data_IF_540868701833
#
_entry.id   IF_540868701833
#
_cell.length_a   1.000
_cell.length_b   1.000
_cell.length_c   1.000
_cell.angle_alpha   90.00
_cell.angle_beta   90.00
_cell.angle_gamma   90.00
#
_symmetry.space_group_name_H-M   'P 1'
#
loop_
_entity.id
_entity.type
_entity.pdbx_description
1 polymer ?
#
# COMPACT_ATOMS: atom_id res chain seq x y z
N UNK A 1 3.52 18.12 -34.08
CA UNK A 1 3.79 17.95 -33.15
C UNK A 1 5.74 17.68 -33.83
N UNK A 2 6.80 18.10 -32.67
CA UNK A 2 7.95 18.05 -32.85
C UNK A 2 8.66 16.52 -32.01
N UNK A 3 9.74 15.87 -33.13
CA UNK A 3 10.10 14.48 -32.96
C UNK A 3 11.78 15.04 -32.37
N UNK A 4 12.18 14.39 -31.40
CA UNK A 4 13.49 14.55 -31.17
C UNK A 4 14.09 13.67 -29.95
N UNK A 5 15.57 13.51 -30.09
CA UNK A 5 16.15 13.12 -29.18
C UNK A 5 16.26 13.61 -27.80
N UNK A 6 16.08 12.68 -26.30
CA UNK A 6 16.34 12.99 -25.55
C UNK A 6 17.73 13.96 -25.30
N UNK A 7 18.79 13.62 -25.99
CA UNK A 7 20.18 14.42 -25.95
C UNK A 7 20.35 15.43 -26.99
N UNK A 8 19.20 15.73 -27.56
CA UNK A 8 19.02 16.87 -28.46
C UNK A 8 18.28 18.06 -27.55
N UNK A 9 17.63 17.61 -26.65
CA UNK A 9 17.18 19.33 -26.27
C UNK A 9 17.84 19.29 -24.17
N UNK A 10 18.34 17.71 -24.00
CA UNK A 10 18.92 17.26 -22.63
C UNK A 10 20.20 17.35 -22.67
N UNK A 11 21.08 17.83 -21.62
CA UNK A 11 22.31 17.41 -21.39
C UNK A 11 21.86 16.20 -19.96
N UNK A 12 22.45 15.79 -20.00
CA UNK A 12 22.23 13.87 -19.44
C UNK A 12 23.70 13.85 -18.62
N UNK A 13 23.82 14.24 -17.28
CA UNK A 13 24.88 13.96 -16.82
C UNK A 13 25.46 12.75 -15.83
N UNK A 14 25.96 12.32 -15.65
CA UNK A 14 26.87 10.93 -15.09
C UNK A 14 27.18 11.40 -13.64
N UNK A 15 27.11 10.52 -12.51
CA UNK A 15 27.39 10.98 -11.66
C UNK A 15 29.02 10.48 -10.89
N UNK A 16 29.00 10.63 -9.66
CA UNK A 16 30.58 10.81 -9.83
C UNK A 16 30.23 9.20 -8.49
N UNK A 17 31.65 8.54 -8.41
CA UNK A 17 31.79 7.08 -7.53
C UNK A 17 32.47 7.91 -6.08
N UNK A 18 31.42 8.14 -5.26
CA UNK A 18 31.35 8.71 -4.06
C UNK A 18 32.47 7.18 -3.19
N UNK A 19 33.13 7.27 -2.50
CA UNK A 19 34.02 5.93 -1.47
C UNK A 19 32.94 6.32 -0.24
N UNK A 20 32.65 5.26 -0.02
CA UNK A 20 31.11 5.09 1.26
C UNK A 20 32.45 4.85 2.97
N UNK A 21 33.35 4.58 2.86
CA UNK A 21 34.69 4.73 3.70
C UNK A 21 34.78 6.60 4.19
N UNK A 22 34.77 7.66 3.21
CA UNK A 22 34.62 8.61 3.25
C UNK A 22 33.10 9.34 3.77
N UNK A 23 31.86 8.80 4.10
CA UNK A 23 30.64 9.04 4.19
C UNK A 23 30.78 9.66 5.82
N UNK A 24 29.95 10.81 5.96
CA UNK A 24 30.22 11.84 7.27
C UNK A 24 29.23 12.16 7.29
N UNK A 25 28.24 12.08 8.79
CA UNK A 25 27.47 12.69 9.33
C UNK A 25 26.25 14.03 8.83
N UNK A 26 27.21 15.18 8.14
CA UNK A 26 26.76 16.29 7.63
C UNK A 26 27.57 16.73 6.39
N UNK A 27 27.43 16.92 5.56
CA UNK A 27 27.53 17.80 4.39
C UNK A 27 27.27 17.93 3.05
N UNK A 28 27.80 17.66 1.70
CA UNK A 28 26.82 17.60 0.27
C UNK A 28 26.04 16.03 0.21
N UNK A 29 25.01 16.01 0.67
CA UNK A 29 24.41 14.98 -0.07
C UNK A 29 24.46 13.95 -0.90
N UNK A 30 24.80 12.97 -0.76
CA UNK A 30 24.68 11.92 -2.00
C UNK A 30 23.45 11.15 -2.42
N UNK A 31 22.53 11.77 -3.44
CA UNK A 31 21.78 11.22 -4.31
C UNK A 31 22.28 9.81 -4.91
N UNK A 32 21.71 8.92 -4.28
CA UNK A 32 21.78 7.30 -4.88
C UNK A 32 20.55 7.02 -5.58
N UNK A 33 20.50 5.92 -5.99
CA UNK A 33 19.58 5.06 -6.68
C UNK A 33 18.28 4.62 -5.80
N UNK A 34 18.52 4.57 -4.51
CA UNK A 34 17.73 4.13 -3.28
C UNK A 34 16.96 5.21 -3.01
N UNK A 35 17.57 6.53 -3.36
CA UNK A 35 16.61 7.72 -2.95
C UNK A 35 15.67 8.27 -4.16
N UNK A 36 15.67 7.52 -5.44
CA UNK A 36 15.02 8.27 -6.47
C UNK A 36 13.78 7.06 -6.71
N UNK A 37 12.62 7.45 -6.72
CA UNK A 37 11.76 6.87 -7.02
C UNK A 37 10.75 7.39 -7.85
N UNK A 38 9.69 6.61 -8.24
CA UNK A 38 8.98 7.07 -9.32
C UNK A 38 7.97 8.32 -9.03
N UNK A 39 8.23 9.28 -9.46
CA UNK A 39 7.20 10.58 -9.32
C UNK A 39 8.61 11.53 -8.04
N UNK A 40 9.53 11.05 -7.45
CA UNK A 40 9.72 12.01 -6.05
C UNK A 40 10.67 11.57 -5.99
N UNK A 41 12.17 12.03 -5.17
CA UNK A 41 13.26 11.64 -4.81
C UNK A 41 12.99 11.72 -2.93
N UNK A 42 13.26 10.24 -2.22
CA UNK A 42 13.18 10.30 -0.56
C UNK A 42 14.44 10.28 -0.27
N UNK A 43 14.09 10.64 1.08
CA UNK A 43 15.16 11.48 1.88
C UNK A 43 15.16 10.34 2.95
N UNK A 44 15.11 9.35 3.03
CA UNK A 44 14.85 8.28 4.61
C UNK A 44 15.86 7.97 5.44
N UNK A 45 17.33 7.63 3.90
CA UNK A 45 18.15 7.72 4.71
C UNK A 45 19.46 7.99 4.21
N UNK A 46 19.54 9.54 4.39
CA UNK A 46 20.91 10.63 3.80
C UNK A 46 22.02 10.44 4.08
N UNK A 47 23.24 10.06 3.31
CA UNK A 47 24.47 10.04 3.06
C UNK A 47 25.26 11.03 2.62
N UNK A 48 25.71 11.53 3.56
CA UNK A 48 27.11 12.93 2.89
C UNK A 48 28.32 12.65 2.74
N UNK A 49 28.62 13.79 2.22
CA UNK A 49 30.17 13.73 1.52
C UNK A 49 30.64 15.06 2.28
N UNK A 50 32.25 14.99 2.32
CA UNK A 50 32.67 16.22 3.42
C UNK A 50 32.62 17.76 2.48
N UNK A 51 32.09 18.52 2.90
CA UNK A 51 31.94 19.77 2.45
C UNK A 51 33.72 20.25 1.68
N UNK A 52 34.66 19.79 2.37
CA UNK A 52 36.10 20.36 1.63
C UNK A 52 36.43 19.55 0.48
N UNK A 53 35.42 18.82 -0.20
CA UNK A 53 35.74 17.93 -1.63
C UNK A 53 34.63 19.08 -2.46
N UNK A 54 34.16 19.50 -1.99
CA UNK A 54 33.04 20.13 -3.01
C UNK A 54 33.55 20.41 -4.67
N UNK A 55 35.05 21.08 -4.02
CA UNK A 55 35.59 21.95 -5.78
C UNK A 55 36.04 20.41 -6.39
N UNK A 56 36.64 19.54 -6.14
CA UNK A 56 36.73 18.16 -6.75
C UNK A 56 35.42 17.69 -6.72
N UNK A 57 34.41 17.90 -7.11
CA UNK A 57 33.26 16.99 -7.21
C UNK A 57 32.08 18.24 -8.01
N UNK A 58 32.56 19.13 -8.28
CA UNK A 58 31.87 20.55 -8.61
C UNK A 58 30.65 20.31 -9.73
N UNK A 59 31.40 19.40 -11.12
CA UNK A 59 30.71 18.88 -12.31
C UNK A 59 29.49 18.12 -11.58
N UNK A 60 29.43 17.30 -10.24
CA UNK A 60 28.85 16.31 -10.15
C UNK A 60 27.55 17.16 -9.16
N UNK A 61 27.75 18.46 -8.74
CA UNK A 61 26.84 19.05 -8.00
C UNK A 61 25.08 19.40 -8.37
N UNK A 62 24.34 19.30 -7.49
CA UNK A 62 23.34 19.10 -8.31
C UNK A 62 22.48 20.71 -8.27
N UNK A 63 21.20 21.09 -8.80
CA UNK A 63 20.84 22.11 -8.78
C UNK A 63 19.20 21.63 -8.67
N UNK A 64 18.60 22.85 -7.90
CA UNK A 64 17.13 22.73 -7.39
C UNK A 64 16.52 22.49 -8.82
N UNK A 65 15.32 21.42 -8.86
CA UNK A 65 14.44 21.27 -9.84
C UNK A 65 15.56 20.27 -10.96
N UNK A 66 17.15 19.91 -10.43
CA UNK A 66 17.62 18.49 -11.20
C UNK A 66 16.86 17.60 -11.09
N UNK A 67 16.35 17.10 -12.98
CA UNK A 67 15.67 15.73 -12.90
C UNK A 67 16.48 14.54 -12.72
N UNK A 68 16.25 13.90 -12.30
CA UNK A 68 17.67 12.67 -11.81
C UNK A 68 16.40 11.04 -11.74
N UNK A 69 17.60 10.42 -12.46
CA UNK A 69 17.17 9.36 -12.78
C UNK A 69 17.47 8.43 -12.37
N UNK A 70 17.44 6.60 -11.70
CA UNK A 70 17.93 5.85 -11.95
C UNK A 70 18.23 4.64 -12.76
N UNK A 71 19.81 4.53 -12.86
CA UNK A 71 20.51 3.88 -14.33
C UNK A 71 20.74 2.15 -13.98
N UNK A 72 20.08 1.89 -12.25
CA UNK A 72 20.42 0.74 -12.11
C UNK A 72 19.95 0.13 -11.35
N UNK A 73 19.46 -1.53 -11.09
CA UNK A 73 18.10 -1.97 -10.59
C UNK A 73 16.67 -1.61 -10.53
N UNK A 74 15.92 -0.49 -9.84
CA UNK A 74 14.57 0.34 -10.20
C UNK A 74 14.96 0.74 -11.66
N UNK A 75 15.76 0.47 -12.87
CA UNK A 75 16.18 1.79 -13.64
C UNK A 75 14.75 2.80 -14.29
N UNK A 76 15.07 3.73 -14.80
CA UNK A 76 14.07 4.71 -15.23
C UNK A 76 13.51 5.31 -14.09
N UNK A 77 13.16 5.12 -12.80
CA UNK A 77 12.60 6.09 -12.38
C UNK A 77 12.90 7.66 -12.04
N UNK A 78 12.43 8.08 -12.17
CA UNK A 78 12.45 9.40 -12.06
C UNK A 78 11.86 10.13 -10.97
N UNK A 79 12.69 11.48 -10.78
CA UNK A 79 12.54 12.69 -9.30
C UNK A 79 12.88 14.09 -10.00
N UNK A 80 12.63 14.71 -9.21
CA UNK A 80 13.15 15.81 -8.99
C UNK A 80 13.59 16.28 -7.81
N UNK A 81 15.16 16.64 -7.86
CA UNK A 81 15.30 17.23 -6.58
C UNK A 81 14.56 18.61 -6.28
N UNK A 82 14.85 18.33 -4.69
CA UNK A 82 13.69 19.59 -4.07
C UNK A 82 14.97 21.02 -3.35
N UNK A 83 15.22 21.78 -2.93
CA UNK A 83 15.82 23.06 -2.38
C UNK A 83 16.25 22.24 -1.02
N UNK A 84 15.03 21.62 0.04
CA UNK A 84 15.43 21.16 0.96
C UNK A 84 16.78 20.24 1.15
N UNK A 85 17.04 19.52 -0.12
CA UNK A 85 18.10 18.58 -0.29
C UNK A 85 19.40 18.83 -0.39
N UNK A 86 19.30 20.30 -0.92
CA UNK A 86 20.71 20.71 -1.20
C UNK A 86 21.41 21.36 -0.32
N UNK A 87 22.68 21.76 -0.29
CA UNK A 87 23.44 20.84 -1.41
C UNK A 87 23.73 19.25 -1.46
N UNK A 88 23.61 18.91 -2.26
CA UNK A 88 23.83 17.93 -3.08
C UNK A 88 24.60 17.34 -3.86
N UNK A 89 24.98 15.94 -4.30
CA UNK A 89 25.92 15.56 -5.36
C UNK A 89 25.71 14.29 -5.62
N UNK A 90 25.71 13.95 -7.31
CA UNK A 90 24.68 12.84 -8.12
C UNK A 90 25.84 11.11 -8.34
N UNK A 91 25.12 10.16 -7.66
CA UNK A 91 26.18 9.51 -7.50
C UNK A 91 26.02 8.36 -8.99
N UNK A 92 26.91 8.06 -9.27
CA UNK A 92 27.40 7.25 -10.48
C UNK A 92 26.36 6.05 -10.98
N UNK A 93 24.94 5.81 -10.27
CA UNK A 93 24.09 5.18 -10.35
C UNK A 93 23.10 5.71 -10.66
N UNK A 94 23.02 7.25 -11.15
CA UNK A 94 22.22 7.95 -11.33
C UNK A 94 22.36 9.00 -12.06
N UNK A 95 21.25 9.08 -13.16
CA UNK A 95 21.59 10.49 -14.20
C UNK A 95 20.87 11.56 -13.79
N UNK A 96 21.53 12.56 -14.35
CA UNK A 96 20.52 13.97 -14.24
C UNK A 96 21.14 14.49 -15.48
N UNK A 97 19.27 15.00 -15.83
CA UNK A 97 18.96 15.75 -17.14
C UNK A 97 18.30 16.77 -16.59
N UNK A 98 19.52 18.53 -17.83
CA UNK A 98 19.11 19.34 -17.86
C UNK A 98 18.66 19.63 -18.67
N UNK A 99 17.29 20.73 -18.89
CA UNK A 99 17.05 20.64 -20.42
C UNK A 99 17.71 22.09 -20.56
N UNK A 100 18.09 22.31 -21.89
CA UNK A 100 18.43 23.42 -22.43
C UNK A 100 17.87 24.00 -23.68
N UNK A 101 16.88 23.47 -23.94
CA UNK A 101 15.79 23.83 -25.06
C UNK A 101 14.79 24.59 -24.59
N UNK A 102 14.63 25.47 -24.59
CA UNK A 102 13.54 26.17 -24.19
C UNK A 102 12.12 25.91 -24.97
N UNK A 103 12.27 24.91 -25.90
CA UNK A 103 11.05 24.67 -26.72
C UNK A 103 10.12 23.05 -26.26
N UNK A 104 11.34 22.54 -25.02
CA UNK A 104 10.29 21.63 -23.96
C UNK A 104 10.18 22.08 -22.55
N UNK A 105 9.13 22.04 -22.37
CA UNK A 105 9.02 22.40 -19.97
C UNK A 105 9.60 21.11 -19.65
N UNK A 106 9.89 21.64 -18.36
CA UNK A 106 10.59 20.85 -17.59
C UNK A 106 9.03 19.89 -17.16
N UNK A 107 8.47 20.24 -16.47
CA UNK A 107 7.22 19.42 -15.78
C UNK A 107 6.79 18.50 -17.27
N UNK A 108 6.68 18.78 -18.73
CA UNK A 108 5.96 17.85 -19.58
C UNK A 108 7.50 16.98 -19.51
N UNK A 109 8.55 16.90 -19.80
CA UNK A 109 9.56 15.93 -19.74
C UNK A 109 9.46 15.02 -18.40
N UNK A 110 9.02 15.79 -17.28
CA UNK A 110 9.12 15.15 -15.88
C UNK A 110 7.84 13.76 -16.41
N UNK A 111 6.28 14.26 -16.76
CA UNK A 111 5.41 13.67 -17.40
C UNK A 111 5.69 12.58 -18.14
N UNK A 112 6.67 12.75 -19.09
CA UNK A 112 7.17 11.54 -20.10
C UNK A 112 7.63 10.55 -19.37
N UNK A 113 9.07 11.01 -18.68
CA UNK A 113 9.78 9.91 -18.10
C UNK A 113 8.86 9.09 -17.29
N UNK A 114 8.30 9.58 -16.39
CA UNK A 114 7.31 8.70 -15.55
C UNK A 114 6.54 7.88 -16.12
N UNK A 115 6.02 8.08 -17.49
CA UNK A 115 4.96 7.77 -17.90
C UNK A 115 5.14 5.74 -17.67
N UNK A 116 4.60 4.86 -17.95
CA UNK A 116 4.72 3.31 -17.62
C UNK A 116 5.39 3.02 -19.09
N UNK A 117 5.25 3.77 -20.24
CA UNK A 117 5.70 3.43 -21.62
C UNK A 117 6.66 3.94 -21.53
N UNK A 118 7.77 4.96 -20.97
CA UNK A 118 9.00 4.88 -20.72
C UNK A 118 9.79 3.82 -19.47
N UNK A 119 9.01 4.16 -18.65
CA UNK A 119 9.55 3.11 -17.88
C UNK A 119 9.87 1.42 -18.31
N UNK A 120 8.96 1.22 -19.13
CA UNK A 120 8.76 -0.23 -20.21
C UNK A 120 9.88 -0.33 -20.90
N UNK A 121 10.24 0.75 -21.70
CA UNK A 121 11.09 0.75 -22.46
C UNK A 121 12.95 1.10 -22.05
N UNK A 122 12.98 1.48 -20.85
CA UNK A 122 13.67 1.67 -20.28
C UNK A 122 14.13 0.38 -19.27
N UNK A 123 13.30 -0.73 -18.91
CA UNK A 123 13.67 -1.75 -18.58
C UNK A 123 13.83 -2.81 -19.49
N UNK A 124 13.24 -2.86 -20.91
CA UNK A 124 13.55 -3.45 -21.76
C UNK A 124 14.41 -3.92 -22.51
N UNK A 125 15.58 -2.10 -22.38
CA UNK A 125 17.00 -2.11 -22.87
C UNK A 125 17.50 -1.88 -22.17
N UNK A 126 17.53 -2.28 -20.64
CA UNK A 126 18.57 -2.59 -19.68
C UNK A 126 18.62 -4.03 -19.60
N UNK A 127 20.54 -3.79 -20.23
CA UNK A 127 21.01 -5.30 -19.65
C UNK A 127 21.38 -5.71 -18.33
N UNK A 128 21.94 -7.05 -18.18
CA UNK A 128 21.75 -7.83 -17.18
C UNK A 128 20.49 -8.97 -16.48
N UNK A 129 21.11 -9.92 -16.42
CA UNK A 129 20.34 -10.87 -15.51
C UNK A 129 20.07 -10.90 -14.34
N UNK A 130 20.98 -10.14 -13.37
CA UNK A 130 21.43 -10.18 -12.34
C UNK A 130 20.83 -9.01 -11.53
N UNK A 131 21.18 -7.71 -12.42
CA UNK A 131 21.08 -6.43 -11.91
C UNK A 131 20.99 -5.60 -13.32
N UNK A 132 19.84 -5.19 -13.65
CA UNK A 132 19.35 -3.88 -14.63
C UNK A 132 20.30 -2.84 -14.91
N UNK A 133 20.83 -2.86 -15.88
CA UNK A 133 21.83 -1.53 -15.84
C UNK A 133 21.28 -0.72 -17.59
N UNK A 134 21.15 0.36 -16.99
CA UNK A 134 20.55 1.63 -18.23
C UNK A 134 21.73 2.21 -18.71
N UNK A 135 22.07 2.80 -20.11
CA UNK A 135 23.09 3.21 -20.42
C UNK A 135 22.49 5.18 -20.55
N UNK A 136 23.49 5.25 -20.42
CA UNK A 136 23.18 7.31 -20.82
C UNK A 136 22.99 7.59 -22.26
N UNK A 137 24.33 6.31 -22.98
CA UNK A 137 23.87 6.60 -24.25
C UNK A 137 22.79 6.20 -24.84
N UNK A 138 22.41 5.16 -24.50
CA UNK A 138 20.39 4.52 -24.97
C UNK A 138 19.62 5.80 -24.49
N UNK A 139 19.62 6.68 -23.66
CA UNK A 139 18.66 7.62 -23.21
C UNK A 139 18.87 9.04 -24.12
N UNK A 140 20.24 9.07 -24.09
CA UNK A 140 20.13 10.19 -25.19
C UNK A 140 19.64 9.83 -26.32
N UNK A 141 19.49 8.68 -26.78
CA UNK A 141 18.76 8.31 -28.23
C UNK A 141 17.35 8.05 -28.12
N UNK A 142 16.53 8.14 -26.70
CA UNK A 142 15.45 7.95 -26.75
C UNK A 142 14.37 9.20 -27.31
N UNK A 143 13.49 8.76 -28.09
CA UNK A 143 12.94 9.66 -28.71
C UNK A 143 11.55 10.17 -28.14
N UNK A 144 11.54 11.39 -28.07
CA UNK A 144 10.18 12.15 -27.47
C UNK A 144 9.60 13.09 -28.71
N UNK A 145 8.45 12.88 -28.62
CA UNK A 145 7.41 13.31 -29.43
C UNK A 145 6.65 14.23 -28.75
N UNK A 146 6.51 15.50 -28.77
CA UNK A 146 6.14 16.96 -27.94
C UNK A 146 5.17 18.27 -28.66
N UNK A 147 4.23 18.45 -28.07
CA UNK A 147 3.44 19.41 -29.17
C UNK A 147 3.80 21.33 -28.71
N UNK A 148 3.22 21.88 -28.88
CA UNK A 148 3.62 23.88 -28.61
C UNK A 148 3.69 23.42 -27.31
N UNK A 149 4.52 24.58 -26.54
CA UNK A 149 4.62 24.79 -25.25
C UNK A 149 3.21 25.22 -24.38
N UNK A 150 2.05 26.05 -25.40
CA UNK A 150 0.83 25.97 -24.53
C UNK A 150 0.08 24.69 -24.51
N UNK A 151 0.12 23.65 -25.19
CA UNK A 151 -0.22 22.47 -24.90
C UNK A 151 0.06 21.22 -24.24
N UNK A 152 1.57 21.43 -23.87
CA UNK A 152 2.51 20.73 -23.29
C UNK A 152 1.94 21.21 -21.79
N UNK A 153 1.47 22.87 -21.84
CA UNK A 153 1.01 23.65 -20.02
C UNK A 153 0.08 22.44 -19.47
N UNK A 154 -1.27 22.63 -20.94
CA UNK A 154 -2.15 22.00 -20.71
C UNK A 154 -2.21 20.59 -20.00
N UNK A 155 -1.13 19.61 -20.85
CA UNK A 155 -1.08 18.53 -20.34
C UNK A 155 -0.58 18.25 -19.60
N UNK A 156 0.10 19.16 -19.08
CA UNK A 156 1.04 18.73 -17.55
C UNK A 156 -0.02 19.40 -16.05
N UNK A 157 -0.60 20.20 -17.03
CA UNK A 157 -1.46 20.80 -15.77
C UNK A 157 -2.86 19.64 -15.33
N UNK A 158 -3.26 19.14 -16.66
CA UNK A 158 -4.54 18.34 -16.79
C UNK A 158 -4.03 16.61 -15.76
N UNK A 159 -2.86 16.42 -16.33
CA UNK A 159 -2.27 15.67 -15.28
C UNK A 159 -2.00 15.95 -13.69
N UNK A 160 -1.31 16.64 -13.55
CA UNK A 160 -1.24 17.00 -12.24
C UNK A 160 -2.53 17.36 -11.08
N UNK A 161 -3.61 17.92 -11.89
CA UNK A 161 -4.90 17.55 -11.20
C UNK A 161 -5.11 16.80 -10.74
N UNK A 162 -5.20 15.69 -11.59
CA UNK A 162 -5.59 13.75 -11.77
C UNK A 162 -4.57 13.54 -10.63
N UNK A 163 -3.60 13.60 -10.33
CA UNK A 163 -2.56 13.00 -9.42
C UNK A 163 -3.03 13.43 -8.14
N UNK A 164 -3.40 14.99 -7.91
CA UNK A 164 -3.77 15.82 -6.52
C UNK A 164 -4.84 15.52 -6.45
N UNK A 165 -6.09 15.13 -7.23
CA UNK A 165 -7.18 14.43 -7.09
C UNK A 165 -7.30 13.12 -6.16
N UNK A 166 -6.38 11.92 -7.16
CA UNK A 166 -5.79 11.00 -6.31
C UNK A 166 -5.05 10.84 -5.59
N UNK A 167 -4.52 11.77 -4.92
CA UNK A 167 -4.12 12.08 -3.72
C UNK A 167 -5.15 12.47 -2.32
N UNK A 168 -5.91 13.40 -2.90
CA UNK A 168 -6.71 13.71 -1.81
C UNK A 168 -7.93 12.73 -1.27
N UNK A 169 -7.95 11.79 -2.73
CA UNK A 169 -8.86 10.87 -2.30
C UNK A 169 -8.44 9.91 -1.39
N UNK A 170 -7.05 8.92 -1.40
CA UNK A 170 -6.11 8.30 -1.00
C UNK A 170 -6.30 9.13 0.46
N UNK A 171 -6.00 9.92 1.26
CA UNK A 171 -6.02 11.31 2.20
C UNK A 171 -7.54 10.80 2.71
N UNK A 172 -8.54 11.37 2.19
CA UNK A 172 -10.00 11.16 2.52
C UNK A 172 -9.96 9.53 3.14
N UNK A 173 -9.67 8.69 2.67
CA UNK A 173 -10.03 7.38 2.75
C UNK A 173 -8.85 7.09 4.35
N UNK A 174 -7.95 6.96 4.21
CA UNK A 174 -6.83 7.63 5.61
C UNK A 174 -7.93 8.11 6.95
N UNK A 175 -8.62 8.98 6.68
CA UNK A 175 -9.13 10.21 7.47
C UNK A 175 -10.78 9.38 7.85
N UNK A 176 -11.01 8.87 7.46
CA UNK A 176 -12.49 7.81 7.43
C UNK A 176 -12.16 6.78 8.30
N UNK A 177 -11.24 6.33 7.89
CA UNK A 177 -10.70 5.02 8.48
C UNK A 177 -10.00 5.66 10.53
N UNK A 178 -9.56 6.43 10.42
CA UNK A 178 -9.45 7.54 11.61
C UNK A 178 -10.46 7.87 12.26
N UNK A 179 -11.17 8.54 11.85
CA UNK A 179 -13.15 9.26 11.90
C UNK A 179 -13.89 7.39 12.97
N UNK A 180 -13.29 6.66 12.17
CA UNK A 180 -14.14 5.19 12.83
C UNK A 180 -13.47 5.01 14.35
N UNK A 181 -12.13 5.21 14.43
CA UNK A 181 -11.56 4.95 15.32
C UNK A 181 -12.21 5.82 16.44
N UNK A 182 -11.91 6.92 16.03
CA UNK A 182 -12.40 8.26 17.12
C UNK A 182 -13.54 8.23 17.61
N UNK A 183 -14.33 8.16 16.62
CA UNK A 183 -15.87 7.22 16.98
C UNK A 183 -15.67 6.29 18.10
N UNK A 184 -15.23 5.25 17.81
CA UNK A 184 -15.28 4.12 18.61
C UNK A 184 -14.89 4.50 20.41
N UNK A 185 -13.56 5.49 20.53
CA UNK A 185 -12.88 5.70 21.24
C UNK A 185 -14.03 6.79 22.07
N UNK A 186 -14.86 8.00 21.21
CA UNK A 186 -15.61 8.61 22.08
C UNK A 186 -16.81 8.07 22.62
N UNK A 187 -17.83 7.26 21.79
CA UNK A 187 -18.79 5.88 22.16
C UNK A 187 -18.25 5.09 23.33
N UNK A 188 -16.97 4.30 23.30
CA UNK A 188 -16.86 3.36 24.59
C UNK A 188 -15.40 3.49 25.58
N UNK A 189 -14.38 4.22 25.19
CA UNK A 189 -13.54 4.62 25.92
C UNK A 189 -12.68 3.78 25.28
N UNK A 190 -11.46 3.97 26.11
CA UNK A 190 -10.48 2.75 25.91
C UNK A 190 -10.88 1.27 26.15
N UNK A 191 -11.09 -0.03 25.53
CA UNK A 191 -11.58 -0.76 25.73
C UNK A 191 -10.54 -1.66 26.50
N UNK A 192 -9.48 -1.31 26.84
CA UNK A 192 -8.17 -2.01 27.52
C UNK A 192 -8.48 -1.76 29.21
N UNK A 193 -8.28 -0.07 29.39
CA UNK A 193 -8.59 0.47 30.39
C UNK A 193 -10.29 0.58 30.73
N UNK A 194 -10.96 0.00 30.25
CA UNK A 194 -12.62 0.65 30.66
C UNK A 194 -13.03 1.70 31.37
N UNK A 195 -12.09 2.71 31.27
CA UNK A 195 -12.59 4.59 32.07
C UNK A 195 -13.83 4.68 31.80
N UNK A 196 -14.66 3.99 30.96
CA UNK A 196 -16.50 4.23 31.19
C UNK A 196 -17.19 3.20 32.57
N UNK A 197 -16.02 2.29 32.88
CA UNK A 197 -16.98 1.40 33.86
C UNK A 197 -18.04 0.29 33.45
N UNK A 198 -18.09 0.04 31.86
CA UNK A 198 -18.84 -0.80 31.14
C UNK A 198 -19.06 -2.46 31.50
N UNK A 199 -19.66 -2.78 31.70
CA UNK A 199 -19.94 -4.42 32.37
C UNK A 199 -19.02 -5.28 31.68
N UNK A 200 -18.41 -5.94 32.08
CA UNK A 200 -17.29 -6.96 31.58
C UNK A 200 -17.60 -8.25 31.71
N UNK A 201 -17.67 -9.11 30.15
CA UNK A 201 -18.18 -10.57 30.38
C UNK A 201 -16.78 -11.49 29.33
N UNK A 202 -16.59 -13.06 29.77
CA UNK A 202 -15.92 -13.25 28.43
C UNK A 202 -16.53 -13.48 27.07
N UNK A 203 -15.74 -13.36 26.51
CA UNK A 203 -16.30 -13.33 24.52
C UNK A 203 -17.49 -14.67 24.56
N UNK A 204 -17.11 -16.13 25.24
CA UNK A 204 -17.76 -17.18 24.56
C UNK A 204 -19.60 -17.18 25.76
N UNK A 205 -19.95 -16.45 26.64
CA UNK A 205 -20.90 -15.58 27.17
C UNK A 205 -21.86 -14.74 26.43
N UNK A 206 -20.96 -13.76 25.37
CA UNK A 206 -21.63 -12.71 24.52
C UNK A 206 -21.89 -13.07 23.50
N UNK A 207 -21.40 -14.50 23.55
CA UNK A 207 -22.07 -15.27 21.79
C UNK A 207 -21.43 -16.54 21.84
N UNK A 208 -21.56 -17.16 20.05
CA UNK A 208 -21.41 -18.58 20.40
C UNK A 208 -19.79 -18.35 19.31
N UNK A 209 -19.00 -19.03 20.31
CA UNK A 209 -17.57 -19.00 19.55
C UNK A 209 -17.11 -20.45 19.34
N UNK A 210 -16.91 -20.34 17.79
CA UNK A 210 -16.31 -22.16 17.26
C UNK A 210 -15.16 -21.73 16.20
N UNK A 211 -14.52 -22.65 16.19
CA UNK A 211 -13.32 -23.83 15.62
C UNK A 211 -14.09 -23.58 14.45
N UNK A 212 -13.55 -23.47 13.04
CA UNK A 212 -13.58 -23.98 11.60
C UNK A 212 -13.05 -25.23 11.72
N UNK A 213 -13.56 -26.00 10.50
CA UNK A 213 -13.30 -27.45 10.34
C UNK A 213 -12.99 -27.49 9.32
N UNK A 214 -11.73 -28.89 8.90
CA UNK A 214 -10.89 -29.17 8.48
C UNK A 214 -10.51 -30.60 8.42
N UNK A 215 -11.51 -31.61 8.19
CA UNK A 215 -11.18 -33.25 8.52
C UNK A 215 -10.03 -33.48 7.40
N UNK A 216 -10.26 -33.37 6.08
CA UNK A 216 -9.81 -34.43 4.92
C UNK A 216 -8.33 -33.58 5.20
N UNK A 217 -7.58 -35.10 4.67
CA UNK A 217 -5.95 -34.74 4.21
C UNK A 217 -5.46 -35.37 3.43
N UNK A 218 -5.10 -34.82 2.24
CA UNK A 218 -4.16 -33.77 2.59
C UNK A 218 -5.25 -32.27 1.87
N UNK A 219 -4.98 -31.07 2.84
CA UNK A 219 -5.65 -29.58 2.53
C UNK A 219 -6.36 -29.24 1.45
N UNK A 220 -5.02 -29.46 0.88
CA UNK A 220 -4.91 -28.92 -0.87
C UNK A 220 -5.44 -30.31 -2.11
N UNK A 221 -6.17 -31.33 -1.24
CA UNK A 221 -6.69 -32.62 -2.34
C UNK A 221 -8.01 -31.78 -2.89
N UNK A 222 -7.71 -31.87 -4.41
CA UNK A 222 -8.58 -31.43 -5.70
C UNK A 222 -10.01 -31.90 -5.51
N UNK A 223 -9.76 -32.97 -4.91
CA UNK A 223 -11.64 -33.39 -4.65
C UNK A 223 -12.06 -32.26 -3.81
N UNK A 224 -11.81 -31.94 -3.05
CA UNK A 224 -12.45 -30.93 -1.50
C UNK A 224 -12.43 -29.56 -2.47
N UNK A 225 -12.02 -29.26 -3.92
CA UNK A 225 -12.61 -27.89 -4.57
C UNK A 225 -13.23 -27.67 -5.69
N UNK A 226 -13.84 -26.61 -6.10
CA UNK A 226 -13.87 -26.74 -7.46
C UNK A 226 -16.32 -26.75 -7.02
N UNK A 227 -16.61 -26.87 -6.23
CA UNK A 227 -17.89 -26.53 -6.15
C UNK A 227 -18.78 -24.88 -5.78
N UNK A 228 -19.52 -25.07 -5.38
CA UNK A 228 -20.67 -24.04 -5.01
C UNK A 228 -20.08 -23.37 -3.53
N UNK A 229 -19.56 -23.40 -2.77
CA UNK A 229 -19.45 -23.13 -1.36
C UNK A 229 -18.44 -22.31 -1.11
N UNK A 230 -18.69 -21.45 -0.90
CA UNK A 230 -17.46 -20.30 -0.83
C UNK A 230 -16.33 -20.61 0.40
N UNK A 231 -14.98 -21.16 0.07
CA UNK A 231 -14.32 -21.19 1.03
C UNK A 231 -13.51 -20.09 1.33
N UNK A 232 -13.10 -19.51 2.59
CA UNK A 232 -12.15 -18.24 3.16
C UNK A 232 -11.17 -18.79 4.05
N UNK A 233 -9.96 -18.43 4.02
CA UNK A 233 -8.58 -18.74 3.78
C UNK A 233 -8.07 -17.25 5.52
N UNK A 234 -7.56 -17.58 6.01
CA UNK A 234 -6.89 -16.43 6.96
C UNK A 234 -6.38 -15.70 5.97
N UNK A 235 -5.89 -15.22 4.89
CA UNK A 235 -5.41 -14.13 3.82
C UNK A 235 -6.98 -13.62 3.67
N UNK A 236 -7.31 -13.94 3.39
CA UNK A 236 -8.83 -13.35 2.94
C UNK A 236 -9.28 -12.53 4.56
N UNK A 237 -9.55 -13.46 5.00
CA UNK A 237 -9.74 -12.55 6.73
C UNK A 237 -8.88 -11.19 7.04
N UNK A 238 -7.36 -11.35 6.93
CA UNK A 238 -6.26 -10.39 7.40
C UNK A 238 -6.41 -9.24 6.39
N UNK A 239 -7.05 -9.39 4.51
CA UNK A 239 -6.79 -8.66 3.41
C UNK A 239 -8.41 -8.09 3.19
N UNK A 240 -9.21 -8.46 4.09
CA UNK A 240 -10.49 -7.45 3.95
C UNK A 240 -10.47 -6.51 4.84
N UNK A 241 -11.23 -5.80 4.66
CA UNK A 241 -11.80 -4.51 5.29
C UNK A 241 -12.67 -5.01 6.50
N UNK A 242 -13.97 -4.12 7.01
CA UNK A 242 -15.02 -5.10 7.69
C UNK A 242 -15.66 -6.13 7.19
N UNK A 243 -16.01 -6.29 6.27
CA UNK A 243 -16.78 -7.09 5.16
C UNK A 243 -15.42 -8.03 4.68
N UNK A 244 -15.67 -9.56 4.44
CA UNK A 244 -15.20 -10.69 3.33
C UNK A 244 -16.35 -10.58 2.24
N UNK A 245 -16.36 -9.59 1.18
CA UNK A 245 -17.06 -9.25 -0.01
C UNK A 245 -17.02 -10.40 -1.12
N UNK A 246 -15.34 -11.37 -1.19
CA UNK A 246 -14.92 -11.84 -2.15
C UNK A 246 -14.04 -12.88 -1.56
N UNK A 247 -13.85 -14.19 -2.37
CA UNK A 247 -13.58 -15.37 -2.05
C UNK A 247 -12.38 -15.89 -3.26
N UNK A 248 -11.41 -16.54 -3.24
CA UNK A 248 -10.74 -17.41 -4.09
C UNK A 248 -10.78 -18.62 -4.39
N UNK A 249 -11.23 -19.17 -3.33
CA UNK A 249 -11.70 -20.85 -4.05
C UNK A 249 -13.30 -20.83 -3.26
N UNK A 250 -13.44 -22.45 -3.69
CA UNK A 250 -14.97 -22.97 -3.54
C UNK A 250 -14.52 -24.31 -2.94
N UNK A 251 -15.58 -24.85 -1.79
CA UNK A 251 -15.39 -26.56 -1.61
C UNK A 251 -16.49 -26.89 -2.40
N UNK A 252 -16.19 -28.40 -3.10
CA UNK A 252 -17.15 -29.48 -3.58
C UNK A 252 -18.32 -29.55 -2.21
N UNK A 253 -19.07 -30.69 -2.42
CA UNK A 253 -20.42 -31.61 -2.13
C UNK A 253 -19.24 -31.85 -1.06
N UNK A 254 -18.22 -32.81 -1.22
CA UNK A 254 -17.36 -33.58 -0.68
C UNK A 254 -16.82 -32.44 0.65
N UNK A 255 -16.37 -31.54 -0.17
CA UNK A 255 -15.11 -30.36 0.67
C UNK A 255 -16.47 -30.15 1.82
N UNK A 256 -17.60 -29.93 1.54
CA UNK A 256 -18.55 -29.30 2.35
C UNK A 256 -19.01 -30.59 3.95
N UNK A 257 -18.95 -32.12 3.16
CA UNK A 257 -18.52 -32.84 4.34
C UNK A 257 -17.69 -33.09 5.14
N UNK A 258 -16.12 -32.41 5.17
CA UNK A 258 -15.43 -32.43 6.01
C UNK A 258 -15.07 -31.15 6.14
N UNK A 259 -16.16 -30.09 6.14
CA UNK A 259 -16.12 -28.71 7.03
C UNK A 259 -17.18 -28.23 7.69
N UNK A 260 -17.84 -27.30 7.74
CA UNK A 260 -18.67 -26.56 8.31
C UNK A 260 -18.88 -25.65 7.49
N UNK A 261 -20.30 -25.35 6.93
CA UNK A 261 -20.56 -23.96 6.86
C UNK A 261 -21.13 -23.07 8.09
N UNK A 262 -20.59 -21.81 7.55
CA UNK A 262 -20.79 -21.05 8.82
C UNK A 262 -21.86 -19.41 7.94
N UNK A 263 -23.15 -19.08 8.83
CA UNK A 263 -23.84 -17.91 7.85
C UNK A 263 -23.41 -17.04 7.95
N UNK A 264 -23.61 -16.25 6.84
CA UNK A 264 -23.85 -14.56 6.22
C UNK A 264 -23.61 -14.33 7.89
N UNK A 265 -22.68 -13.22 8.25
CA UNK A 265 -22.65 -12.05 9.13
C UNK A 265 -22.06 -12.89 10.61
N UNK A 266 -21.43 -13.82 10.43
CA UNK A 266 -20.60 -14.67 11.47
C UNK A 266 -18.92 -13.59 11.37
N UNK A 267 -18.19 -13.05 12.47
CA UNK A 267 -17.35 -12.57 12.64
C UNK A 267 -16.32 -13.52 12.46
N UNK A 268 -15.19 -13.68 11.48
CA UNK A 268 -14.08 -14.72 11.53
C UNK A 268 -12.74 -13.95 11.71
N UNK A 269 -12.24 -15.04 12.81
CA UNK A 269 -11.27 -13.89 13.84
C UNK A 269 -9.85 -15.42 13.45
N UNK A 270 -8.67 -15.21 12.99
CA UNK A 270 -7.77 -15.19 12.85
C UNK A 270 -6.74 -15.87 13.84
N UNK A 271 -6.80 -17.23 14.09
CA UNK A 271 -5.41 -17.61 15.33
C UNK A 271 -4.29 -18.03 15.14
N UNK A 272 -4.28 -18.30 13.56
CA UNK A 272 -2.85 -18.97 13.10
C UNK A 272 -2.33 -17.80 11.64
N UNK A 273 -1.08 -17.53 11.86
CA UNK A 273 -0.42 -16.83 10.99
C UNK A 273 -0.90 -15.47 11.23
N UNK A 274 -1.66 -14.46 10.63
CA UNK A 274 -2.19 -13.38 11.02
C UNK A 274 -3.01 -12.95 11.89
N UNK A 275 -2.29 -12.89 13.52
CA UNK A 275 -3.09 -13.66 14.82
C UNK A 275 -4.59 -12.18 14.72
N UNK A 276 -5.91 -12.58 15.51
CA UNK A 276 -6.66 -11.59 15.84
C UNK A 276 -7.05 -10.64 14.60
N UNK A 277 -6.73 -10.71 13.68
CA UNK A 277 -7.15 -10.29 12.30
C UNK A 277 -8.65 -10.69 12.22
N UNK A 278 -9.56 -9.79 12.23
CA UNK A 278 -11.00 -10.12 11.84
C UNK A 278 -11.98 -9.64 10.78
N UNK A 279 -12.99 -10.18 9.79
CA UNK A 279 -13.86 -9.46 9.38
C UNK A 279 -14.96 -10.50 9.28
N UNK A 280 -16.03 -9.64 8.74
CA UNK A 280 -17.58 -10.46 9.35
C UNK A 280 -17.79 -10.63 7.30
N UNK A 281 -18.50 -12.13 7.50
CA UNK A 281 -18.93 -12.97 6.29
C UNK A 281 -20.24 -12.26 5.50
N UNK A 282 -19.61 -11.57 4.28
CA UNK A 282 -21.01 -11.23 3.47
C UNK A 282 -21.35 -12.34 2.58
N UNK A 283 -21.18 -13.52 2.81
CA UNK A 283 -21.65 -14.48 2.11
C UNK A 283 -22.20 -15.59 3.01
N UNK A 284 -22.54 -16.65 2.97
CA UNK A 284 -22.43 -18.37 3.90
C UNK A 284 -20.90 -19.05 3.02
N UNK A 285 -19.97 -19.53 4.28
CA UNK A 285 -18.91 -19.89 4.04
C UNK A 285 -18.64 -20.69 4.51
N UNK A 286 -17.40 -21.68 4.21
CA UNK A 286 -16.39 -22.76 4.65
C UNK A 286 -15.23 -21.99 5.18
N UNK A 287 -14.55 -22.54 6.48
CA UNK A 287 -13.19 -22.19 6.44
C UNK A 287 -12.66 -23.04 7.53
N UNK A 288 -11.34 -23.33 7.33
CA UNK A 288 -10.50 -23.97 7.94
C UNK A 288 -10.08 -24.03 9.90
N UNK A 289 -10.01 -24.41 10.41
CA UNK A 289 -9.27 -24.68 11.74
C UNK A 289 -8.10 -23.45 12.42
N UNK A 290 -7.31 -22.61 11.31
CA UNK A 290 -6.71 -21.47 11.66
C UNK A 290 -7.62 -20.53 12.02
N UNK A 291 -9.04 -20.15 11.50
CA UNK A 291 -10.16 -19.14 11.41
C UNK A 291 -10.96 -19.91 12.84
N UNK A 292 -11.23 -18.69 13.34
CA UNK A 292 -12.61 -19.02 14.78
C UNK A 292 -13.55 -18.02 14.46
N UNK A 293 -15.15 -18.62 14.03
CA UNK A 293 -16.37 -17.94 13.53
C UNK A 293 -16.65 -17.50 15.00
N UNK A 294 -17.46 -16.18 15.24
CA UNK A 294 -18.06 -15.58 16.46
C UNK A 294 -19.74 -15.52 16.01
N UNK A 295 -20.59 -15.67 16.38
CA UNK A 295 -22.18 -15.85 16.32
C UNK A 295 -22.21 -14.39 17.54
N UNK A 296 -22.86 -13.40 17.31
CA UNK A 296 -23.03 -12.53 17.97
C UNK A 296 -24.42 -12.97 19.31
N UNK A 297 -24.47 -12.77 20.71
CA UNK A 297 -25.41 -13.30 20.95
C UNK A 297 -26.70 -11.95 21.16
N UNK A 298 -27.49 -11.95 22.27
CA UNK A 298 -28.61 -11.23 22.02
C UNK A 298 -27.71 -9.38 22.99
N UNK A 299 -26.69 -9.50 23.13
CA UNK A 299 -25.97 -8.18 23.88
C UNK A 299 -24.96 -8.13 23.55
N UNK A 300 -24.46 -8.59 21.86
CA UNK A 300 -23.51 -7.67 21.41
C UNK A 300 -23.72 -7.85 19.85
N UNK A 301 -23.04 -6.86 19.12
CA UNK A 301 -22.77 -6.62 18.03
C UNK A 301 -21.31 -6.82 17.34
N UNK A 302 -21.94 -7.88 15.82
CA UNK A 302 -20.33 -8.24 15.60
C UNK A 302 -19.45 -6.71 14.97
N UNK A 303 -19.83 -5.81 14.59
CA UNK A 303 -19.39 -4.74 14.00
C UNK A 303 -18.54 -4.36 15.52
N UNK A 304 -19.26 -3.71 16.56
CA UNK A 304 -18.77 -3.66 17.63
C UNK A 304 -17.14 -4.48 17.95
N UNK A 305 -17.61 -5.95 18.21
CA UNK A 305 -16.71 -7.21 18.48
C UNK A 305 -15.49 -6.51 17.67
N UNK A 306 -16.24 -6.78 16.03
CA UNK A 306 -14.49 -6.21 15.53
C UNK A 306 -14.18 -5.00 15.71
N UNK A 307 -14.21 -4.51 16.19
CA UNK A 307 -13.59 -2.96 16.19
C UNK A 307 -13.14 -3.36 17.83
N UNK A 308 -13.25 -3.98 18.50
CA UNK A 308 -12.96 -3.78 19.81
C UNK A 308 -11.66 -4.92 19.97
N UNK A 309 -11.80 -5.56 18.33
CA UNK A 309 -10.50 -6.72 18.57
C UNK A 309 -9.00 -6.23 17.92
N UNK A 310 -9.60 -4.86 16.94
CA UNK A 310 -8.18 -3.95 16.96
C UNK A 310 -7.93 -3.13 17.87
N UNK A 311 -7.90 -3.41 19.57
CA UNK A 311 -7.45 -2.70 20.36
C UNK A 311 -6.70 -3.81 20.79
N UNK A 312 -7.23 -5.46 21.04
CA UNK A 312 -5.99 -6.35 21.24
C UNK A 312 -5.42 -6.99 20.07
N UNK A 313 -5.16 -6.35 19.36
CA UNK A 313 -4.93 -7.39 18.60
C UNK A 313 -3.23 -7.37 19.03
N UNK A 314 -2.64 -5.99 19.25
CA UNK A 314 -1.22 -6.47 19.40
C UNK A 314 -0.29 -6.72 20.63
N UNK A 315 -1.62 -7.06 22.03
CA UNK A 315 -1.84 -7.51 22.86
C UNK A 315 -1.50 -8.94 22.80
N UNK A 316 -2.76 -9.45 22.04
CA UNK A 316 -2.96 -10.86 21.69
C UNK A 316 -1.27 -11.72 20.69
N UNK A 317 -1.15 -10.80 20.18
CA UNK A 317 0.25 -11.14 19.21
C UNK A 317 1.63 -11.16 20.23
N UNK A 318 1.41 -10.05 21.01
CA UNK A 318 2.82 -10.24 22.04
C UNK A 318 2.70 -11.69 22.89
N UNK A 319 1.50 -12.32 23.13
CA UNK A 319 1.51 -13.55 23.97
C UNK A 319 1.32 -14.73 22.97
N UNK A 320 1.36 -14.46 21.96
CA UNK A 320 1.51 -15.59 21.24
C UNK A 320 2.88 -16.01 21.42
N UNK A 321 2.90 -17.48 21.48
CA UNK A 321 4.46 -18.29 21.88
C UNK A 321 5.26 -17.94 20.45
N UNK A 322 6.57 -17.82 21.14
CA UNK A 322 7.58 -17.31 20.01
C UNK A 322 8.23 -18.88 19.04
N UNK A 323 6.73 -19.67 18.63
CA UNK A 323 7.67 -21.18 18.00
C UNK A 323 7.32 -20.65 16.54
N UNK A 324 7.99 -21.49 15.85
CA UNK A 324 7.40 -21.21 14.21
C UNK A 324 6.43 -20.76 13.36
N UNK A 325 5.21 -20.95 14.30
CA UNK A 325 4.07 -20.45 13.98
C UNK A 325 3.18 -19.81 15.25
N UNK A 326 3.64 -18.40 15.67
CA UNK A 326 2.29 -18.14 16.35
C UNK A 326 1.14 -18.63 16.32
N UNK A 327 0.61 -19.28 17.37
CA UNK A 327 -1.03 -19.83 16.93
C UNK A 327 -1.37 -19.08 18.42
N UNK A 328 -2.88 -18.76 18.78
CA UNK A 328 -3.71 -18.41 19.57
C UNK A 328 -4.65 -19.53 19.71
N UNK A 329 -5.02 -19.88 20.95
CA UNK A 329 -5.90 -21.81 20.97
C UNK A 329 -7.52 -20.72 21.51
N UNK A 330 -8.72 -21.42 20.66
CA UNK A 330 -9.77 -21.52 21.27
C UNK A 330 -9.84 -21.00 22.40
N UNK A 331 -9.56 -21.58 23.39
CA UNK A 331 -9.62 -21.26 24.54
C UNK A 331 -9.32 -19.62 25.73
N UNK A 332 -8.08 -18.93 24.77
CA UNK A 332 -7.65 -17.80 25.09
C UNK A 332 -8.86 -16.93 24.39
N UNK A 333 -9.05 -17.15 23.11
CA UNK A 333 -10.06 -16.40 22.62
C UNK A 333 -11.89 -16.62 23.08
N UNK A 334 -11.95 -17.73 23.77
CA UNK A 334 -13.19 -17.80 24.86
C UNK A 334 -13.36 -16.98 25.92
N UNK A 335 -11.71 -16.73 26.49
CA UNK A 335 -11.73 -15.95 27.22
C UNK A 335 -11.74 -15.07 27.90
N UNK A 336 -11.47 -14.04 26.51
CA UNK A 336 -11.11 -12.51 26.53
C UNK A 336 -12.18 -12.02 26.96
N UNK A 337 -12.13 -11.33 28.53
CA UNK A 337 -13.04 -10.14 28.42
C UNK A 337 -12.89 -8.79 27.71
N UNK A 338 -14.24 -9.41 27.36
CA UNK A 338 -14.95 -7.99 26.51
C UNK A 338 -15.75 -6.88 26.92
N UNK A 339 -15.77 -5.91 26.83
CA UNK A 339 -16.76 -4.70 27.35
C UNK A 339 -18.07 -4.58 27.13
N UNK A 340 -19.08 -4.21 27.74
CA UNK A 340 -20.85 -4.74 27.03
C UNK A 340 -21.01 -3.57 27.80
N UNK A 341 -20.97 -2.20 26.64
CA UNK A 341 -22.01 -1.12 26.63
C UNK A 341 -23.08 -1.15 26.29
N UNK A 342 -24.28 -0.76 26.03
CA UNK A 342 -25.67 -1.09 25.70
C UNK A 342 -25.58 -1.78 24.39
N UNK A 343 -26.55 -2.61 24.00
CA UNK A 343 -26.43 -3.12 22.54
C UNK A 343 -27.42 -1.63 21.82
N UNK A 344 -28.25 -0.97 22.16
CA UNK A 344 -28.21 0.19 21.33
C UNK A 344 -27.73 1.19 20.90
N UNK A 345 -26.56 1.33 21.80
CA UNK A 345 -24.87 2.20 21.31
C UNK A 345 -24.02 1.25 20.66
N UNK A 346 -24.15 0.07 20.80
CA UNK A 346 -23.28 -0.90 19.82
C UNK A 346 -24.17 -1.06 18.75
N UNK A 347 -25.26 -0.97 18.15
CA UNK A 347 -26.12 -0.54 17.10
C UNK A 347 -25.64 0.64 16.63
N UNK A 348 -25.93 1.59 17.11
CA UNK A 348 -25.79 3.18 16.65
C UNK A 348 -24.42 3.30 16.09
N UNK A 349 -23.34 2.51 16.85
CA UNK A 349 -21.66 2.66 16.66
C UNK A 349 -21.90 1.92 14.91
N UNK A 350 -22.55 0.17 14.93
CA UNK A 350 -22.45 -0.05 13.36
C UNK A 350 -22.88 0.56 12.64
N UNK A 351 -24.22 1.39 12.66
CA UNK A 351 -24.80 2.55 11.98
C UNK A 351 -24.14 3.38 10.99
N UNK A 352 -22.71 4.28 12.02
CA UNK A 352 -21.86 5.09 12.01
C UNK A 352 -21.29 4.56 11.03
N UNK A 353 -20.51 3.45 11.31
CA UNK A 353 -19.77 2.62 10.64
C UNK A 353 -19.92 2.14 9.31
N UNK A 354 -21.13 2.05 8.67
CA UNK A 354 -22.01 1.42 7.36
C UNK A 354 -22.19 2.32 6.62
N UNK A 355 -22.31 3.80 7.06
CA UNK A 355 -22.32 5.11 6.17
C UNK A 355 -21.12 5.20 6.00
N UNK A 356 -19.83 5.02 6.92
CA UNK A 356 -18.64 5.53 6.42
C UNK A 356 -18.12 4.30 5.18
N UNK A 357 -18.73 3.17 5.12
CA UNK A 357 -18.32 2.22 4.53
C UNK A 357 -18.80 2.56 3.00
N UNK A 358 -20.39 3.02 2.77
CA UNK A 358 -20.64 3.36 1.86
C UNK A 358 -19.81 5.04 1.21
N UNK A 359 -19.14 5.52 1.96
CA UNK A 359 -18.27 6.68 1.74
C UNK A 359 -16.96 6.51 0.89
N UNK A 360 -16.55 5.66 2.05
CA UNK A 360 -15.01 4.48 1.30
C UNK A 360 -15.17 3.76 0.05
N UNK A 361 -16.71 3.29 -0.29
CA UNK A 361 -16.81 2.91 -1.28
C UNK A 361 -16.59 3.29 -2.77
N UNK A 362 -17.57 4.74 -2.11
CA UNK A 362 -17.82 5.75 -3.48
C UNK A 362 -16.07 6.82 -3.99
N UNK A 363 -15.62 6.72 -2.78
CA UNK A 363 -14.23 6.76 -2.72
C UNK A 363 -13.10 6.39 -3.43
N UNK A 364 -12.93 4.76 -3.30
CA UNK A 364 -12.41 3.78 -4.10
C UNK A 364 -12.79 3.95 -5.79
N UNK A 365 -14.08 3.76 -5.97
CA UNK A 365 -15.05 3.72 -7.37
C UNK A 365 -13.88 4.85 -8.26
N UNK A 366 -14.06 6.24 -7.05
CA UNK A 366 -13.47 7.32 -7.79
C UNK A 366 -12.00 7.11 -8.13
N UNK A 367 -11.59 6.89 -7.30
CA UNK A 367 -9.87 6.05 -7.43
C UNK A 367 -9.81 5.68 -8.52
N UNK A 368 -10.77 4.59 -8.72
CA UNK A 368 -10.34 3.82 -10.15
C UNK A 368 -10.24 4.09 -11.80
N UNK A 369 -11.76 5.21 -11.21
CA UNK A 369 -12.40 6.02 -12.36
C UNK A 369 -11.27 7.24 -12.82
N UNK A 370 -10.48 7.59 -11.45
CA UNK A 370 -9.19 8.28 -12.08
C UNK A 370 -7.93 7.98 -12.30
N UNK A 371 -7.66 7.17 -11.48
CA UNK A 371 -5.94 6.24 -12.04
C UNK A 371 -6.57 5.43 -13.47
N UNK A 372 -7.41 5.16 -14.12
CA UNK A 372 -7.53 4.36 -15.28
C UNK A 372 -8.31 5.84 -16.45
N UNK A 373 -8.83 7.02 -16.16
CA UNK A 373 -8.52 8.25 -16.79
C UNK A 373 -6.68 8.74 -16.59
N UNK A 374 -5.99 8.50 -15.58
CA UNK A 374 -4.51 8.63 -15.59
C UNK A 374 -3.72 8.16 -16.68
N UNK A 375 -4.40 6.66 -16.99
CA UNK A 375 -3.29 5.91 -17.56
C UNK A 375 -4.11 6.51 -19.49
N UNK A 376 -5.39 6.48 -19.58
CA UNK A 376 -5.95 6.63 -21.32
C UNK A 376 -4.55 8.27 -21.18
N UNK A 377 -5.37 9.04 -20.96
CA UNK A 377 -4.69 9.98 -20.83
C UNK A 377 -2.89 10.28 -21.04
N UNK A 378 -2.29 9.31 -20.72
CA UNK A 378 -0.81 9.32 -20.64
C UNK A 378 -0.49 7.94 -21.88
N UNK A 379 -1.26 7.45 -21.74
CA UNK A 379 -1.16 6.65 -23.60
C UNK A 379 -1.60 7.48 -24.34
N UNK A 380 -2.59 8.44 -24.53
CA UNK A 380 -2.42 9.35 -25.57
C UNK A 380 -1.29 10.42 -25.77
N UNK A 381 -0.41 11.27 -24.58
CA UNK A 381 0.43 11.92 -24.66
C UNK A 381 1.09 11.54 -25.29
N UNK A 382 1.54 10.42 -24.65
CA UNK A 382 2.72 9.89 -24.76
C UNK A 382 3.10 8.60 -25.68
N UNK A 383 2.33 8.05 -25.76
CA UNK A 383 2.00 6.59 -26.52
C UNK A 383 1.82 7.10 -28.34
#
# INVERSE_FOLDING_TARGET
MKKVKLGEVCEILNGFAFKSLLYVDNGIRIIRITNVQKGYIEDTDPKYYPIEYRNSIEKFILKENDLLMSLTGNVGRVGLISKTMLPAALNQRVACLRIFDGSISKEFLFQFLNSDLFEQSAIRSSNGVAQKNLSTDWLKKVELTYPSVEQQVLITSTLNLIEQLIFYRKQQNKKLNELVKSRFNEMFGDPVLNEMGWEIDTLNKVGTIGRGVSKYRPRNASELFGGIYPFIQTGDVANSGNYIVDYHSTYSDFGLKQSKLWDKGTLCITIAANIAKTSILAFDSCFPDSIVGFIPGERTNNMFIHYWFSYFQKILESQAPESAQKNINLKILSELKVILPPLSLQNEFADFVAQVDKSQLAIQKSLEELETLKKSLMQEYFG
#
